data_IF_180210255884
#
_entry.id   IF_180210255884
#
_cell.length_a   1.000
_cell.length_b   1.000
_cell.length_c   1.000
_cell.angle_alpha   90.00
_cell.angle_beta   90.00
_cell.angle_gamma   90.00
#
_symmetry.space_group_name_H-M   'P 1'
#
loop_
_entity.id
_entity.type
_entity.pdbx_description
1 polymer ?
#
# COMPACT_ATOMS: atom_id res chain seq x y z
N UNK A 1 7.12 15.10 -1.39
CA UNK A 1 6.17 14.59 -0.41
C UNK A 1 4.93 15.24 -0.08
N UNK A 2 5.14 16.68 -0.08
CA UNK A 2 4.35 17.57 0.72
C UNK A 2 2.53 17.72 -0.50
N UNK A 3 2.52 17.34 -1.43
CA UNK A 3 1.55 16.45 -2.15
C UNK A 3 0.76 16.16 -1.83
N UNK A 4 0.90 15.41 -1.75
CA UNK A 4 -0.32 13.61 -0.87
C UNK A 4 -0.93 13.94 0.28
N UNK A 5 -0.70 14.60 0.98
CA UNK A 5 -0.78 15.43 2.31
C UNK A 5 -2.55 15.52 2.46
N UNK A 6 -3.02 16.31 1.34
CA UNK A 6 -4.18 17.16 1.14
C UNK A 6 -5.63 16.88 1.35
N UNK A 7 -5.39 15.40 0.75
CA UNK A 7 -6.89 14.72 0.67
C UNK A 7 -7.28 14.39 2.18
N UNK A 8 -6.37 13.71 2.82
CA UNK A 8 -5.92 12.66 3.12
C UNK A 8 -6.91 12.57 4.38
N UNK A 9 -7.02 14.28 4.82
CA UNK A 9 -8.31 14.27 6.16
C UNK A 9 -9.25 14.17 6.02
N UNK A 10 -9.79 14.22 4.51
CA UNK A 10 -11.34 13.65 4.20
C UNK A 10 -11.32 12.00 4.04
N UNK A 11 -10.27 10.78 4.59
CA UNK A 11 -10.31 9.48 4.93
C UNK A 11 -10.71 9.48 6.49
N UNK A 12 -11.39 10.33 7.03
CA UNK A 12 -11.28 10.59 8.43
C UNK A 12 -12.12 9.88 8.46
N UNK A 13 -13.13 9.07 8.10
CA UNK A 13 -14.02 8.11 8.62
C UNK A 13 -13.28 6.66 8.22
N UNK A 14 -12.17 6.20 8.50
CA UNK A 14 -11.54 4.92 8.68
C UNK A 14 -12.23 4.24 10.15
N UNK A 15 -13.49 3.87 9.42
CA UNK A 15 -14.10 2.67 10.30
C UNK A 15 -14.40 1.36 10.74
N UNK A 16 -13.79 0.45 11.29
CA UNK A 16 -13.55 -0.73 11.65
C UNK A 16 -14.74 -1.77 12.06
N UNK A 17 -15.21 -2.39 10.69
CA UNK A 17 -15.82 -3.08 10.77
C UNK A 17 -15.55 -4.30 11.34
N UNK A 18 -16.46 -5.30 12.27
CA UNK A 18 -16.24 -6.71 12.51
C UNK A 18 -16.38 -7.60 11.39
N UNK A 19 -15.24 -8.48 11.15
CA UNK A 19 -15.21 -9.05 10.35
C UNK A 19 -14.42 -11.05 10.67
N UNK A 20 -15.19 -11.63 9.98
CA UNK A 20 -14.82 -13.13 10.30
C UNK A 20 -13.33 -13.26 10.06
N UNK A 21 -12.17 -13.39 10.66
CA UNK A 21 -10.56 -13.32 9.87
C UNK A 21 -10.01 -14.73 9.61
N UNK A 22 -10.99 -15.95 9.60
CA UNK A 22 -10.74 -16.86 8.76
C UNK A 22 -11.48 -16.95 7.10
N UNK A 23 -12.63 -16.33 7.25
CA UNK A 23 -12.98 -15.74 5.79
C UNK A 23 -11.80 -14.68 5.02
N UNK A 24 -11.54 -13.49 5.71
CA UNK A 24 -10.82 -12.74 5.38
C UNK A 24 -9.54 -13.10 4.17
N UNK A 25 -8.87 -13.89 5.46
CA UNK A 25 -7.46 -14.70 5.24
C UNK A 25 -7.56 -15.50 3.53
N UNK A 26 -8.58 -16.23 3.61
CA UNK A 26 -8.92 -16.94 2.77
C UNK A 26 -9.68 -16.13 1.24
N UNK A 27 -9.89 -14.95 1.51
CA UNK A 27 -9.78 -13.93 0.11
C UNK A 27 -8.56 -13.16 -0.36
N UNK A 28 -7.91 -12.77 1.01
CA UNK A 28 -6.53 -12.33 0.29
C UNK A 28 -5.60 -13.40 -0.42
N UNK A 29 -5.30 -14.68 0.27
CA UNK A 29 -4.88 -15.81 -0.54
C UNK A 29 -5.51 -16.28 -1.62
N UNK A 30 -7.29 -15.86 -1.93
CA UNK A 30 -7.61 -15.96 -3.04
C UNK A 30 -7.07 -15.06 -4.27
N UNK A 31 -7.35 -14.04 -4.00
CA UNK A 31 -6.72 -12.61 -4.73
C UNK A 31 -5.21 -12.96 -5.20
N UNK A 32 -4.46 -13.33 -4.23
CA UNK A 32 -2.84 -13.84 -4.73
C UNK A 32 -2.94 -14.54 -5.65
N UNK A 33 -3.64 -15.52 -5.40
CA UNK A 33 -3.29 -16.62 -6.47
C UNK A 33 -3.96 -16.40 -7.74
N UNK A 34 -4.76 -15.62 -7.75
CA UNK A 34 -5.11 -15.26 -9.14
C UNK A 34 -4.73 -14.29 -9.94
N UNK A 35 -3.99 -13.31 -8.78
CA UNK A 35 -2.63 -12.02 -9.76
C UNK A 35 -1.79 -13.31 -9.98
N UNK A 36 -1.10 -13.93 -9.08
CA UNK A 36 0.02 -14.83 -9.92
C UNK A 36 -0.83 -15.92 -10.83
N UNK A 37 -1.81 -16.06 -11.03
CA UNK A 37 -2.23 -17.25 -12.53
C UNK A 37 -1.88 -16.20 -13.42
N UNK A 38 -2.69 -15.09 -13.83
CA UNK A 38 -2.75 -13.73 -14.20
C UNK A 38 -1.12 -13.64 -15.45
N UNK A 39 -0.37 -13.03 -14.20
CA UNK A 39 0.88 -12.91 -14.35
C UNK A 39 1.97 -14.02 -14.93
N UNK A 40 1.58 -15.28 -14.79
CA UNK A 40 2.13 -16.68 -15.51
C UNK A 40 2.01 -16.86 -17.03
N UNK A 41 0.78 -16.54 -17.34
CA UNK A 41 -0.34 -16.51 -18.70
C UNK A 41 0.91 -15.03 -19.65
N UNK A 42 0.81 -13.79 -18.75
CA UNK A 42 1.19 -12.60 -19.07
C UNK A 42 2.97 -12.99 -19.92
N UNK A 43 3.35 -13.96 -19.37
CA UNK A 43 5.05 -14.29 -19.63
C UNK A 43 5.64 -15.11 -20.38
N UNK A 44 4.09 -15.59 -21.00
CA UNK A 44 4.52 -16.79 -22.51
C UNK A 44 4.03 -16.28 -23.44
N UNK A 45 3.18 -15.06 -23.24
CA UNK A 45 3.42 -13.98 -24.41
C UNK A 45 4.07 -13.02 -24.54
N UNK A 46 5.26 -13.46 -25.12
CA UNK A 46 6.49 -12.08 -25.20
C UNK A 46 6.01 -11.11 -26.26
N UNK A 47 4.80 -11.19 -26.69
CA UNK A 47 4.19 -9.88 -27.80
C UNK A 47 3.56 -9.37 -26.97
N UNK A 48 3.52 -8.43 -25.79
CA UNK A 48 2.84 -6.97 -25.26
C UNK A 48 4.29 -7.01 -24.77
N UNK A 49 5.37 -6.98 -24.41
CA UNK A 49 6.93 -5.43 -23.99
C UNK A 49 7.30 -4.77 -25.11
N UNK A 50 6.52 -5.57 -26.60
CA UNK A 50 6.96 -3.93 -26.97
C UNK A 50 5.71 -3.20 -27.57
N UNK A 51 4.67 -2.85 -26.44
CA UNK A 51 4.07 -1.82 -26.70
C UNK A 51 3.14 -1.37 -25.36
N UNK A 52 4.40 -1.84 -24.45
CA UNK A 52 3.94 -0.67 -23.19
C UNK A 52 5.08 0.30 -23.35
N UNK A 53 5.04 1.78 -22.71
CA UNK A 53 6.31 2.63 -22.71
C UNK A 53 7.19 2.11 -22.13
N UNK A 54 8.68 2.36 -22.32
CA UNK A 54 9.79 2.49 -21.32
C UNK A 54 9.60 2.15 -19.85
N UNK A 55 8.72 3.12 -19.38
CA UNK A 55 8.50 3.24 -18.13
C UNK A 55 7.65 2.37 -17.40
N UNK A 56 7.17 1.59 -17.96
CA UNK A 56 6.08 0.67 -17.51
C UNK A 56 6.66 -0.27 -17.51
N UNK A 57 7.66 -0.55 -18.34
CA UNK A 57 8.76 -1.62 -18.88
C UNK A 57 9.53 -2.30 -17.33
N UNK A 58 10.38 -0.63 -17.23
CA UNK A 58 11.37 -0.93 -16.02
C UNK A 58 11.02 -1.25 -14.65
N UNK A 59 9.47 -0.73 -14.61
CA UNK A 59 8.29 -1.06 -13.70
C UNK A 59 8.07 -2.01 -13.04
N UNK A 60 7.54 -2.92 -14.38
CA UNK A 60 7.39 -4.36 -14.09
C UNK A 60 9.15 -5.51 -14.17
N UNK A 61 10.10 -4.74 -14.18
CA UNK A 61 11.40 -5.47 -13.82
C UNK A 61 11.88 -5.64 -12.24
N UNK A 62 11.28 -4.31 -12.22
CA UNK A 62 11.47 -4.19 -10.63
C UNK A 62 10.89 -5.07 -9.69
N UNK A 63 9.79 -5.00 -10.30
CA UNK A 63 9.04 -6.01 -9.24
C UNK A 63 9.44 -7.51 -9.54
N UNK A 64 9.74 -7.81 -10.68
CA UNK A 64 10.40 -9.28 -11.02
C UNK A 64 11.52 -9.35 -10.44
N UNK A 65 12.27 -8.47 -10.30
CA UNK A 65 13.57 -9.06 -9.92
C UNK A 65 13.50 -8.76 -8.18
N UNK A 66 12.46 -8.31 -7.39
CA UNK A 66 12.24 -8.33 -5.80
C UNK A 66 11.74 -9.47 -5.63
N UNK A 67 10.99 -9.96 -6.62
CA UNK A 67 10.58 -11.73 -6.58
C UNK A 67 11.43 -12.90 -6.52
N UNK A 68 12.40 -12.42 -7.35
CA UNK A 68 13.51 -13.49 -7.96
C UNK A 68 14.67 -13.19 -6.08
N UNK A 69 14.80 -12.00 -5.95
CA UNK A 69 15.32 -12.28 -4.71
C UNK A 69 14.51 -11.95 -3.54
N UNK A 70 13.22 -13.12 -2.93
CA UNK A 70 12.46 -13.27 -2.12
C UNK A 70 12.35 -14.65 -1.98
N UNK A 71 12.03 -15.09 -3.71
CA UNK A 71 12.29 -16.40 -3.96
C UNK A 71 14.09 -17.27 -3.35
N UNK A 72 14.83 -16.93 -3.44
CA UNK A 72 16.44 -16.73 -3.33
C UNK A 72 16.18 -16.61 -1.57
N UNK A 73 15.97 -15.41 -0.95
CA UNK A 73 15.88 -15.63 0.47
C UNK A 73 15.29 -16.58 1.08
N UNK A 74 13.87 -16.67 0.65
CA UNK A 74 12.77 -18.01 1.69
C UNK A 74 13.99 -19.30 1.11
N UNK A 75 14.14 -19.74 -0.16
CA UNK A 75 15.08 -20.97 -0.14
C UNK A 75 16.06 -21.22 0.24
N UNK A 76 16.85 -20.25 0.29
CA UNK A 76 18.30 -20.68 0.86
C UNK A 76 18.49 -19.54 2.07
N UNK A 77 17.68 -19.59 2.86
CA UNK A 77 17.55 -19.13 4.47
C UNK A 77 18.62 -19.90 5.38
N UNK A 78 18.86 -21.16 5.45
CA UNK A 78 19.36 -22.03 6.14
C UNK A 78 20.61 -22.38 5.41
N UNK A 79 21.17 -21.77 4.11
CA UNK A 79 22.38 -22.27 4.07
C UNK A 79 23.17 -20.68 3.55
N UNK A 80 22.58 -19.69 3.42
CA UNK A 80 22.92 -18.69 3.17
C UNK A 80 23.90 -17.71 4.28
N UNK A 81 24.71 -17.55 4.71
CA UNK A 81 25.89 -16.24 5.68
C UNK A 81 24.72 -15.19 5.76
N UNK A 82 24.44 -14.70 7.25
CA UNK A 82 23.69 -14.06 7.42
C UNK A 82 23.66 -12.43 7.04
N UNK A 83 24.69 -12.20 6.66
CA UNK A 83 25.06 -10.94 5.88
C UNK A 83 24.69 -10.91 4.33
N UNK A 84 24.72 -12.11 3.80
CA UNK A 84 24.07 -11.84 2.74
C UNK A 84 22.70 -12.43 2.33
N UNK A 85 22.37 -12.30 3.31
CA UNK A 85 20.49 -12.19 3.24
C UNK A 85 20.26 -10.83 3.43
N UNK A 86 21.31 -10.13 4.69
CA UNK A 86 20.79 -8.77 4.89
C UNK A 86 20.68 -8.08 3.67
N UNK A 87 22.32 -7.87 2.71
CA UNK A 87 22.11 -7.51 1.53
C UNK A 87 20.94 -7.49 0.37
N UNK A 88 21.11 -8.82 0.22
CA UNK A 88 19.67 -9.37 -0.69
C UNK A 88 18.16 -8.33 -0.47
N UNK A 89 18.01 -8.80 0.68
CA UNK A 89 16.27 -7.93 1.42
C UNK A 89 16.99 -6.00 0.99
N UNK A 90 17.93 -6.11 1.44
CA UNK A 90 18.47 -4.74 1.78
C UNK A 90 18.48 -4.15 0.12
N UNK A 91 18.73 -5.00 -0.72
CA UNK A 91 18.41 -4.72 -2.62
C UNK A 91 16.94 -4.38 -2.94
N UNK A 92 16.25 -5.59 -2.11
CA UNK A 92 14.95 -5.81 -2.43
C UNK A 92 14.27 -4.21 -2.05
N UNK A 93 14.42 -3.69 -1.09
CA UNK A 93 14.05 -2.70 -0.29
C UNK A 93 14.21 -1.31 -1.24
N UNK A 94 15.68 -1.26 -1.55
CA UNK A 94 15.90 -0.44 -1.94
C UNK A 94 15.29 -0.31 -3.86
N UNK A 95 15.32 -1.45 -4.22
CA UNK A 95 14.56 -1.39 -5.75
C UNK A 95 13.08 -0.83 -5.51
N UNK A 96 12.30 -1.23 -4.89
CA UNK A 96 11.09 -0.76 -4.44
C UNK A 96 11.25 0.77 -4.04
N UNK A 97 11.73 1.19 -3.09
CA UNK A 97 12.12 2.78 -2.94
C UNK A 97 12.18 3.19 -4.33
N UNK A 98 13.22 3.06 -5.07
CA UNK A 98 13.79 3.76 -5.98
C UNK A 98 12.83 3.73 -6.93
N UNK A 99 11.51 2.93 -7.30
CA UNK A 99 10.11 2.91 -8.22
C UNK A 99 9.68 3.92 -7.46
N UNK A 100 9.41 3.92 -6.28
CA UNK A 100 7.98 4.89 -5.85
C UNK A 100 8.88 6.20 -5.89
N UNK A 101 10.59 6.75 -5.75
CA UNK A 101 11.15 7.87 -6.25
C UNK A 101 10.91 7.95 -7.63
N UNK A 102 11.10 7.60 -8.57
CA UNK A 102 10.57 7.19 -9.65
C UNK A 102 9.31 8.08 -10.16
N UNK A 103 8.17 6.81 -9.92
CA UNK A 103 7.11 7.41 -9.84
C UNK A 103 6.57 8.78 -9.28
N UNK A 104 7.05 8.81 -8.16
CA UNK A 104 6.68 10.18 -7.39
C UNK A 104 7.69 11.51 -8.44
N UNK A 105 8.98 11.30 -9.28
CA UNK A 105 9.27 12.39 -9.73
C UNK A 105 7.99 12.43 -11.15
N UNK A 106 7.97 11.19 -11.78
CA UNK A 106 6.67 11.47 -13.21
C UNK A 106 5.64 12.25 -12.47
N UNK A 107 4.64 11.86 -11.03
CA UNK A 107 3.77 12.69 -11.33
C UNK A 107 3.75 14.38 -10.94
N UNK A 108 4.97 14.45 -9.98
CA UNK A 108 5.45 15.77 -9.69
C UNK A 108 5.93 16.76 -11.24
N UNK A 109 6.37 16.10 -12.37
CA UNK A 109 6.37 16.97 -13.67
C UNK A 109 4.69 16.76 -14.36
N UNK A 110 4.38 15.91 -14.09
CA UNK A 110 2.91 15.74 -14.73
C UNK A 110 1.59 16.21 -14.81
N UNK A 111 1.31 16.63 -13.01
CA UNK A 111 0.22 16.54 -12.90
C UNK A 111 -0.35 17.43 -12.72
N UNK A 112 -0.35 18.77 -13.35
CA UNK A 112 -0.78 19.92 -13.57
C UNK A 112 -1.10 19.91 -14.83
N UNK A 113 -0.30 19.38 -15.96
CA UNK A 113 -0.98 19.12 -17.00
C UNK A 113 -2.12 17.87 -17.56
N UNK A 114 -2.31 16.88 -16.04
CA UNK A 114 -2.86 15.76 -15.79
C UNK A 114 -4.37 16.30 -15.62
N UNK A 115 -3.79 17.46 -14.70
CA UNK A 115 -5.39 18.43 -14.17
C UNK A 115 -6.25 18.91 -15.41
N UNK A 116 -5.40 19.86 -16.05
CA UNK A 116 -5.91 20.27 -17.09
C UNK A 116 -6.60 19.57 -18.14
N UNK A 117 -5.74 18.38 -18.91
CA UNK A 117 -6.61 17.54 -19.60
C UNK A 117 -8.07 16.38 -18.96
N UNK A 118 -7.51 16.38 -17.68
CA UNK A 118 -9.26 15.80 -17.26
C UNK A 118 -10.21 16.98 -17.58
N UNK A 119 -10.03 18.28 -16.63
CA UNK A 119 -10.75 19.15 -16.63
C UNK A 119 -11.52 19.75 -17.96
N UNK A 120 -10.68 19.67 -19.12
CA UNK A 120 -11.13 20.23 -20.48
C UNK A 120 -11.83 18.90 -21.11
N UNK A 121 -11.55 17.93 -21.00
CA UNK A 121 -12.68 16.50 -21.47
C UNK A 121 -13.69 16.70 -20.60
N UNK A 122 -13.87 16.77 -19.54
CA UNK A 122 -15.37 16.71 -18.73
C UNK A 122 -16.10 18.00 -19.16
N UNK A 123 -15.19 19.49 -19.41
CA UNK A 123 -15.95 20.64 -19.81
C UNK A 123 -16.32 20.29 -21.30
N UNK A 124 -15.84 19.33 -22.25
CA UNK A 124 -16.13 19.21 -23.30
C UNK A 124 -17.24 18.41 -23.67
N UNK A 125 -17.37 17.00 -22.48
CA UNK A 125 -18.49 16.34 -22.80
C UNK A 125 -19.38 16.88 -21.94
N UNK A 126 -19.70 17.93 -21.26
CA UNK A 126 -20.78 18.45 -21.09
C UNK A 126 -21.40 19.36 -21.93
N UNK A 127 -20.31 20.45 -22.97
CA UNK A 127 -21.16 21.41 -23.99
C UNK A 127 -21.51 20.52 -25.06
N UNK A 128 -21.16 19.47 -25.71
CA UNK A 128 -21.76 18.30 -26.13
C UNK A 128 -23.09 17.63 -25.64
N UNK A 129 -23.56 17.66 -24.38
CA UNK A 129 -24.60 17.18 -24.24
C UNK A 129 -25.78 17.87 -24.16
N UNK A 130 -25.38 19.29 -24.61
CA UNK A 130 -26.88 20.36 -24.63
C UNK A 130 -27.68 20.08 -23.00
N UNK A 131 -27.26 20.20 -22.20
CA UNK A 131 -27.67 20.13 -20.73
C UNK A 131 -28.13 21.13 -20.22
N UNK A 132 -29.24 21.59 -19.67
CA UNK A 132 -29.76 22.83 -19.20
C UNK A 132 -29.06 22.85 -17.49
N UNK A 133 -28.09 21.90 -16.97
CA UNK A 133 -27.41 21.94 -15.98
C UNK A 133 -26.19 23.20 -15.73
N UNK A 134 -26.54 24.10 -14.68
CA UNK A 134 -25.91 25.31 -14.12
C UNK A 134 -24.78 24.97 -14.36
N UNK A 135 -23.92 26.27 -14.26
CA UNK A 135 -22.60 26.32 -14.52
C UNK A 135 -21.65 25.09 -14.03
N UNK A 136 -20.81 25.11 -14.65
CA UNK A 136 -19.43 23.98 -14.31
C UNK A 136 -18.68 24.73 -13.39
N UNK A 137 -18.68 23.90 -11.98
CA UNK A 137 -18.01 24.51 -11.11
C UNK A 137 -16.41 23.81 -11.34
N UNK A 138 -15.63 24.62 -11.51
CA UNK A 138 -14.30 23.90 -12.19
C UNK A 138 -13.63 23.78 -11.31
N UNK A 139 -13.44 24.12 -9.85
CA UNK A 139 -12.63 24.22 -8.97
C UNK A 139 -13.51 22.86 -7.90
N UNK A 140 -14.57 22.63 -7.80
CA UNK A 140 -15.21 21.07 -6.91
C UNK A 140 -14.27 19.84 -8.54
N UNK A 141 -14.22 20.38 -9.31
CA UNK A 141 -13.68 19.42 -10.50
C UNK A 141 -11.71 19.30 -10.47
N UNK A 142 -11.69 20.47 -9.92
CA UNK A 142 -9.95 20.65 -9.84
C UNK A 142 -9.44 19.51 -8.67
N UNK A 143 -10.14 20.16 -7.67
CA UNK A 143 -10.22 19.39 -6.40
C UNK A 143 -10.45 17.61 -6.19
N UNK A 144 -11.34 17.49 -7.25
CA UNK A 144 -11.59 15.84 -7.12
C UNK A 144 -10.75 15.05 -7.89
N UNK A 145 -10.11 15.77 -9.31
CA UNK A 145 -8.76 15.39 -9.72
C UNK A 145 -8.19 15.48 -9.10
N UNK A 146 -7.76 16.33 -8.29
CA UNK A 146 -6.63 16.00 -7.25
C UNK A 146 -6.55 15.26 -5.89
N UNK A 147 -8.00 14.60 -5.75
CA UNK A 147 -8.04 13.95 -4.94
C UNK A 147 -8.22 12.59 -5.13
N UNK A 148 -8.56 12.17 -6.69
CA UNK A 148 -8.05 10.92 -7.75
C UNK A 148 -6.54 10.75 -7.37
N UNK A 149 -5.55 12.04 -7.83
CA UNK A 149 -4.36 11.81 -8.12
C UNK A 149 -3.66 11.19 -6.91
N UNK A 150 -3.86 11.55 -5.52
CA UNK A 150 -3.61 11.90 -4.43
C UNK A 150 -3.95 9.94 -4.14
N UNK A 151 -5.64 9.73 -3.96
CA UNK A 151 -5.91 8.11 -3.69
C UNK A 151 -5.11 7.46 -4.53
N UNK A 152 -5.10 7.34 -5.78
CA UNK A 152 -3.82 6.63 -6.91
C UNK A 152 -2.13 6.54 -6.09
N UNK A 153 -1.75 7.81 -5.81
CA UNK A 153 -0.44 7.88 -4.84
C UNK A 153 -0.60 6.58 -3.70
N UNK A 154 -1.38 7.24 -2.90
CA UNK A 154 -1.17 6.21 -1.53
C UNK A 154 -1.56 4.66 -1.93
N UNK A 155 -2.83 4.48 -3.06
CA UNK A 155 -2.90 2.92 -3.60
C UNK A 155 -1.52 2.99 -4.25
N UNK A 156 -0.30 3.19 -5.01
CA UNK A 156 0.83 2.68 -5.49
C UNK A 156 1.71 2.46 -4.46
N UNK A 157 2.11 3.84 -3.25
CA UNK A 157 3.00 3.13 -2.53
C UNK A 157 2.32 2.05 -1.15
N UNK A 158 0.91 1.20 -1.47
CA UNK A 158 0.55 0.19 -0.60
C UNK A 158 0.55 -1.19 -1.43
N UNK A 159 0.41 -0.80 -2.46
CA UNK A 159 0.63 -1.67 -3.14
C UNK A 159 2.17 -2.54 -3.57
N UNK A 160 3.00 -1.23 -4.01
CA UNK A 160 4.21 -1.55 -3.67
C UNK A 160 5.11 -2.13 -2.83
N UNK A 161 4.51 -1.78 -1.48
CA UNK A 161 5.37 -2.18 0.17
C UNK A 161 4.67 -3.67 0.18
N UNK A 162 3.62 -3.56 -0.09
CA UNK A 162 2.72 -5.25 -0.15
C UNK A 162 3.19 -6.01 -0.91
N UNK A 163 3.37 -6.13 -2.12
CA UNK A 163 4.26 -6.74 -3.35
C UNK A 163 5.41 -6.81 -2.42
N UNK A 164 6.59 -6.15 -2.03
CA UNK A 164 8.05 -6.19 -1.41
C UNK A 164 7.57 -6.98 -0.40
N UNK A 165 6.99 -6.55 0.80
CA UNK A 165 6.26 -7.32 2.14
C UNK A 165 5.97 -9.51 1.80
N UNK A 166 5.66 -9.51 1.04
CA UNK A 166 5.06 -10.66 0.17
C UNK A 166 6.19 -11.57 -0.32
N UNK A 167 7.29 -10.86 -1.52
CA UNK A 167 8.13 -11.21 -1.80
C UNK A 167 8.93 -11.56 -0.81
N UNK A 168 9.57 -10.84 -0.09
CA UNK A 168 10.86 -11.19 1.19
C UNK A 168 10.42 -11.62 1.98
N UNK A 169 9.08 -11.24 2.88
CA UNK A 169 8.51 -11.85 4.19
C UNK A 169 8.58 -13.14 4.32
N UNK A 170 8.90 -13.21 6.08
CA UNK A 170 8.63 -15.10 6.18
C UNK A 170 8.77 -14.73 7.57
N UNK A 171 8.48 -15.80 8.12
CA UNK A 171 7.88 -16.22 9.81
C UNK A 171 9.05 -16.65 10.39
N UNK A 172 9.08 -15.67 11.56
CA UNK A 172 10.34 -16.02 12.16
C UNK A 172 11.53 -15.60 12.37
N UNK A 173 11.95 -14.63 10.70
CA UNK A 173 12.85 -13.77 10.61
C UNK A 173 12.77 -12.13 11.15
N UNK A 174 12.20 -11.84 12.02
CA UNK A 174 12.16 -10.40 12.40
C UNK A 174 13.50 -9.94 12.84
N UNK A 175 14.32 -10.39 13.19
CA UNK A 175 15.88 -9.92 13.23
C UNK A 175 16.44 -9.46 11.61
N UNK A 176 16.26 -10.11 11.04
CA UNK A 176 16.54 -10.08 9.69
C UNK A 176 16.40 -8.25 8.94
N UNK A 177 14.79 -8.20 9.47
CA UNK A 177 14.24 -7.47 9.02
C UNK A 177 14.78 -5.98 10.09
N UNK A 178 14.89 -6.63 10.99
CA UNK A 178 15.06 -4.95 12.23
C UNK A 178 16.36 -4.71 11.42
N UNK A 179 17.49 -5.30 11.12
CA UNK A 179 18.57 -5.03 10.46
C UNK A 179 18.69 -4.28 9.30
N UNK A 180 18.04 -5.17 8.24
CA UNK A 180 17.38 -4.19 6.97
C UNK A 180 17.14 -2.99 7.06
N UNK A 181 16.38 -2.30 8.42
CA UNK A 181 15.59 -1.25 8.53
C UNK A 181 16.93 -0.54 9.11
N UNK A 182 17.36 -1.08 10.15
CA UNK A 182 18.42 -0.27 10.97
C UNK A 182 19.78 -0.02 9.35
N UNK A 183 19.76 -0.70 8.32
CA UNK A 183 20.50 0.02 7.77
C UNK A 183 20.17 0.97 6.52
N UNK A 184 18.65 1.22 6.38
CA UNK A 184 18.19 2.39 5.59
C UNK A 184 17.73 3.05 6.44
N UNK A 185 16.87 3.20 7.45
CA UNK A 185 16.32 4.22 8.22
C UNK A 185 15.88 5.23 7.61
N UNK A 186 14.60 4.64 6.88
CA UNK A 186 13.55 5.55 6.42
C UNK A 186 12.37 5.33 7.21
N UNK A 187 11.65 6.74 6.97
CA UNK A 187 9.80 6.33 7.19
C UNK A 187 9.43 5.08 6.18
N UNK A 188 9.80 5.04 5.05
CA UNK A 188 9.16 3.96 4.31
C UNK A 188 9.80 2.63 4.49
N UNK A 189 10.91 1.89 4.95
CA UNK A 189 11.75 1.09 5.23
C UNK A 189 10.97 0.64 7.01
N UNK A 190 11.03 1.54 8.03
CA UNK A 190 9.80 1.68 8.86
C UNK A 190 8.68 0.66 8.88
N UNK A 191 8.06 1.61 7.87
CA UNK A 191 6.72 0.55 7.40
C UNK A 191 6.27 -0.63 7.28
N UNK A 192 7.53 -1.05 6.17
CA UNK A 192 7.88 -1.91 5.29
C UNK A 192 7.93 -3.31 6.73
N UNK A 193 8.80 -2.94 6.85
CA UNK A 193 9.41 -3.86 8.26
C UNK A 193 8.48 -3.94 9.19
N UNK A 194 8.14 -2.98 9.61
CA UNK A 194 6.41 -3.43 10.29
C UNK A 194 5.17 -4.15 9.98
N UNK A 195 4.96 -3.96 8.26
CA UNK A 195 3.95 -4.68 7.77
C UNK A 195 4.63 -6.14 7.64
N UNK A 196 5.61 -6.02 7.11
CA UNK A 196 6.22 -7.52 7.26
C UNK A 196 5.95 -8.34 8.83
N UNK A 197 6.14 -7.97 9.66
CA UNK A 197 6.64 -8.54 11.07
C UNK A 197 5.06 -8.59 11.62
N UNK A 198 4.03 -7.73 11.42
CA UNK A 198 2.75 -8.04 11.51
C UNK A 198 1.84 -8.85 10.86
N UNK A 199 2.33 -9.42 9.62
CA UNK A 199 1.67 -9.81 8.65
C UNK A 199 2.34 -11.69 8.69
N UNK A 200 3.29 -11.83 9.29
CA UNK A 200 4.12 -12.97 9.70
C UNK A 200 3.96 -13.56 11.13
N UNK A 201 3.88 -12.43 11.51
CA UNK A 201 4.01 -12.63 13.43
C UNK A 201 2.99 -11.93 13.72
N UNK A 202 2.91 -11.68 15.21
CA UNK A 202 2.03 -10.78 15.91
C UNK A 202 2.27 -9.50 16.41
N UNK A 203 1.36 -8.15 16.22
CA UNK A 203 1.80 -6.92 15.76
C UNK A 203 2.10 -6.64 17.46
N UNK A 204 3.39 -6.22 17.14
CA UNK A 204 3.45 -5.47 18.96
C UNK A 204 3.53 -3.89 19.05
N UNK A 205 2.44 -3.67 20.00
CA UNK A 205 1.84 -2.42 19.98
C UNK A 205 2.82 -1.18 20.53
N UNK A 206 3.84 -1.65 21.07
CA UNK A 206 5.07 -0.53 21.55
C UNK A 206 5.54 -0.27 20.21
N UNK A 207 6.18 -1.24 19.42
CA UNK A 207 6.03 -0.89 17.69
C UNK A 207 5.49 -0.22 17.16
N UNK A 208 3.80 0.08 17.42
CA UNK A 208 3.04 0.52 16.55
C UNK A 208 2.81 1.79 17.08
N UNK A 209 3.00 2.12 18.52
CA UNK A 209 2.76 3.25 19.32
C UNK A 209 3.76 4.10 18.48
N UNK A 210 4.98 3.67 19.20
CA UNK A 210 6.43 4.25 18.64
C UNK A 210 6.39 4.99 16.57
N UNK A 211 5.59 4.16 15.98
CA UNK A 211 5.90 4.32 14.65
C UNK A 211 5.11 5.28 14.36
N UNK A 212 3.48 5.27 14.68
CA UNK A 212 2.72 6.79 15.21
C UNK A 212 3.32 7.95 14.89
N UNK A 213 3.87 7.80 16.23
CA UNK A 213 4.59 9.00 16.62
C UNK A 213 5.82 9.33 15.75
N UNK A 214 6.46 8.80 15.21
CA UNK A 214 7.75 8.94 14.16
C UNK A 214 6.85 9.21 12.78
N UNK A 215 5.49 9.34 12.82
CA UNK A 215 4.73 9.79 11.51
C UNK A 215 3.80 10.44 11.50
N UNK A 216 3.56 11.20 13.14
CA UNK A 216 2.45 11.90 13.40
C UNK A 216 2.69 13.04 12.40
N UNK A 217 3.51 13.85 11.30
CA UNK A 217 3.56 14.90 10.91
C UNK A 217 3.51 14.46 9.30
N UNK A 218 3.58 13.36 9.09
CA UNK A 218 3.18 12.60 7.49
C UNK A 218 1.76 11.50 7.49
N UNK A 219 1.03 12.66 7.27
CA UNK A 219 -0.25 12.03 6.76
C UNK A 219 -0.32 10.81 5.94
N UNK A 220 0.11 10.69 5.02
CA UNK A 220 0.60 9.49 4.11
C UNK A 220 0.43 8.10 4.44
N UNK A 221 2.03 8.55 5.53
CA UNK A 221 2.64 7.36 6.42
C UNK A 221 1.47 6.64 7.10
N UNK A 222 0.50 8.35 7.45
CA UNK A 222 -0.39 7.39 8.71
C UNK A 222 -1.38 6.86 8.05
N UNK A 223 -1.77 7.09 6.55
CA UNK A 223 -2.89 6.42 6.09
C UNK A 223 -1.81 4.83 5.68
N UNK A 224 -0.90 4.65 5.14
CA UNK A 224 -0.60 3.63 4.59
C UNK A 224 -0.12 2.80 5.75
N UNK A 225 0.34 3.31 7.35
CA UNK A 225 -0.02 2.31 8.25
C UNK A 225 -1.26 2.11 8.98
N UNK A 226 -2.46 2.94 8.74
CA UNK A 226 -3.49 2.11 9.08
C UNK A 226 -4.03 1.43 8.11
N UNK A 227 -3.85 1.21 6.96
CA UNK A 227 -4.06 0.12 5.60
C UNK A 227 -3.56 -0.96 6.55
N UNK A 228 -2.34 -0.97 7.13
CA UNK A 228 -1.98 -2.36 7.31
C UNK A 228 -2.24 -2.99 8.98
N UNK A 229 -2.73 -2.01 9.41
CA UNK A 229 -3.39 -2.46 10.70
C UNK A 229 -4.99 -2.75 10.52
N UNK A 230 -5.45 -1.83 9.67
CA UNK A 230 -7.01 -2.50 9.20
C UNK A 230 -6.91 -4.15 8.83
N UNK A 231 -5.85 -4.16 7.74
CA UNK A 231 -5.65 -5.96 7.46
C UNK A 231 -5.49 -6.71 8.47
N UNK A 232 -4.14 -6.39 9.41
CA UNK A 232 -4.35 -6.92 10.81
C UNK A 232 -5.49 -7.36 11.94
N UNK A 233 -6.15 -6.43 11.61
CA UNK A 233 -7.54 -6.14 12.61
C UNK A 233 -8.92 -7.44 11.89
N UNK A 234 -8.35 -7.26 10.58
CA UNK A 234 -9.54 -8.11 10.12
C UNK A 234 -9.13 -9.43 9.56
N UNK A 235 -7.68 -9.84 9.71
CA UNK A 235 -7.21 -11.24 9.30
C UNK A 235 -6.58 -12.14 10.41
N UNK A 236 -7.12 -11.06 11.31
CA UNK A 236 -6.37 -12.18 12.68
C UNK A 236 -7.55 -11.95 14.42
N UNK A 237 -7.48 -12.97 14.82
CA UNK A 237 -8.68 -13.11 15.98
C UNK A 237 -7.45 -12.15 16.66
N UNK A 238 -8.12 -10.83 17.54
CA UNK A 238 -7.36 -10.50 18.44
C UNK A 238 -7.96 -10.14 20.07
N UNK A 239 -7.70 -10.60 20.80
CA UNK A 239 -8.70 -9.89 22.07
C UNK A 239 -9.12 -8.25 22.20
N UNK A 240 -10.34 -8.87 22.95
CA UNK A 240 -11.28 -6.93 22.91
C UNK A 240 -9.19 -5.88 23.32
N UNK A 241 -9.22 -6.29 24.52
CA UNK A 241 -8.48 -5.03 25.06
C UNK A 241 -7.40 -4.70 24.17
N UNK A 242 -6.50 -5.58 23.40
CA UNK A 242 -5.20 -5.65 22.72
C UNK A 242 -6.11 -4.83 21.17
N UNK A 243 -7.14 -5.35 20.69
CA UNK A 243 -8.00 -4.73 19.69
C UNK A 243 -8.11 -3.52 19.90
N UNK A 244 -8.90 -2.92 21.19
CA UNK A 244 -9.39 -1.59 21.35
C UNK A 244 -8.34 -0.99 21.86
N UNK A 245 -6.38 -1.03 22.09
CA UNK A 245 -5.76 -0.88 22.35
C UNK A 245 -4.81 -0.05 20.81
N UNK A 246 -5.14 -1.02 19.99
CA UNK A 246 -4.64 -0.86 18.54
C UNK A 246 -5.00 -0.23 17.69
N UNK A 247 -6.85 0.16 17.87
CA UNK A 247 -7.38 0.89 16.92
C UNK A 247 -7.97 2.32 18.49
N UNK A 248 -7.29 2.68 19.03
CA UNK A 248 -6.94 3.94 20.12
C UNK A 248 -5.67 4.42 19.18
N UNK A 249 -4.20 3.91 19.19
CA UNK A 249 -3.29 4.11 18.55
C UNK A 249 -3.21 4.43 17.11
N UNK A 250 -4.24 3.96 16.28
CA UNK A 250 -4.26 4.14 14.84
C UNK A 250 -5.26 5.32 14.60
N UNK A 251 -5.86 6.20 15.71
CA UNK A 251 -6.91 6.62 15.74
C UNK A 251 -8.14 6.53 15.17
N UNK A 252 -8.35 5.17 14.72
CA UNK A 252 -9.56 4.60 13.77
C UNK A 252 -10.94 5.22 14.84
N UNK A 253 -12.30 5.15 14.14
CA UNK A 253 -13.40 5.09 14.55
C UNK A 253 -14.45 4.26 15.07
N UNK A 254 -14.42 3.70 16.22
CA UNK A 254 -15.04 2.92 16.51
C UNK A 254 -16.94 2.85 15.94
N UNK A 255 -17.13 1.69 14.89
CA UNK A 255 -18.43 1.34 14.28
C UNK A 255 -19.01 1.36 15.94
N UNK A 256 -20.38 2.08 16.07
CA UNK A 256 -20.96 1.77 16.97
C UNK A 256 -21.95 0.63 16.78
N UNK A 257 -21.18 -0.36 17.82
CA UNK A 257 -22.23 -1.90 17.03
C UNK A 257 -24.25 -1.78 17.25
N UNK A 258 -24.60 -1.14 16.03
CA UNK A 258 -25.93 -1.71 16.02
C UNK A 258 -26.10 -2.64 15.90
N UNK A 259 -26.54 -3.75 16.77
CA UNK A 259 -26.31 -4.75 16.95
C UNK A 259 -27.59 -5.50 15.53
N UNK A 260 -27.41 -6.35 14.89
CA UNK A 260 -28.19 -7.27 14.36
C UNK A 260 -28.67 -8.24 15.34
N UNK A 261 -29.77 -7.20 15.92
CA UNK A 261 -30.54 -7.86 16.93
C UNK A 261 -31.28 -9.16 15.82
N UNK A 262 -31.55 -10.40 16.55
CA UNK A 262 -32.37 -11.30 16.12
C UNK A 262 -33.56 -10.94 15.50
N UNK A 263 -33.74 -10.91 14.23
CA UNK A 263 -35.33 -10.79 13.85
C UNK A 263 -35.81 -12.54 14.61
N UNK A 264 -36.97 -12.65 15.13
CA UNK A 264 -37.70 -13.15 15.82
C UNK A 264 -37.89 -13.67 14.39
#
# INVERSE_FOLDING_TARGET
MQFITEFTNEIKDEIIEDRNPKEEVKRELKKKDAIERRNRVDTDSDNEEGILPSEAIEMNQAFRTVKIIGQIVKNQSGDFEKEKLIKLVEAAYNTIFRFLGFYSGMLEKDKELLIEAIVEDIKKKEEEKKSKRGEIDVKLIEKTVRNILQFISWRICVDSMTNLMFAVGTKGQNELFDRVNANIDTTASKIVTFAIKTFYDKIDTKELENLFEDVKDNYLAQCILREYIKRYLYTNFVERNKRDRIIQIAGFNKQRLIGKMKTK
#
